data_IF_690093217972
#
_entry.id   IF_690093217972
#
_cell.length_a   1.000
_cell.length_b   1.000
_cell.length_c   1.000
_cell.angle_alpha   90.00
_cell.angle_beta   90.00
_cell.angle_gamma   90.00
#
_symmetry.space_group_name_H-M   'P 1'
#
loop_
_entity.id
_entity.type
_entity.pdbx_description
1 polymer ?
#
# COMPACT_ATOMS: atom_id res chain seq x y z
N UNK A 1 10.20 22.96 10.75
CA UNK A 1 11.65 22.82 10.58
C UNK A 1 12.04 22.33 12.40
N UNK A 2 11.64 22.42 13.49
CA UNK A 2 12.27 22.18 14.08
C UNK A 2 12.54 20.83 14.80
N UNK A 3 11.26 20.01 14.35
CA UNK A 3 11.06 18.89 15.01
C UNK A 3 11.47 17.54 13.96
N UNK A 4 12.54 17.76 13.02
CA UNK A 4 13.45 16.68 12.63
C UNK A 4 14.58 16.36 13.45
N UNK A 5 15.58 17.24 13.60
CA UNK A 5 16.97 17.58 14.63
C UNK A 5 16.62 16.43 15.80
N UNK A 6 15.14 16.56 16.85
CA UNK A 6 14.98 15.80 17.80
C UNK A 6 14.80 14.58 17.49
N UNK A 7 14.89 13.77 16.37
CA UNK A 7 14.72 12.33 16.09
C UNK A 7 16.07 11.97 15.32
N UNK A 8 17.02 12.71 15.03
CA UNK A 8 18.47 12.07 14.73
C UNK A 8 19.61 11.97 16.07
N UNK A 9 19.09 12.87 17.08
CA UNK A 9 19.62 12.74 18.08
C UNK A 9 19.45 11.82 18.85
N UNK A 10 18.37 11.18 19.17
CA UNK A 10 18.17 9.86 19.29
C UNK A 10 18.41 8.48 19.03
N UNK A 11 18.68 8.70 17.66
CA UNK A 11 19.46 7.04 16.99
C UNK A 11 20.64 7.01 17.03
N UNK A 12 21.80 7.88 17.53
CA UNK A 12 22.87 7.91 17.33
C UNK A 12 23.69 7.37 18.37
N UNK A 13 23.25 7.28 19.62
CA UNK A 13 23.71 6.68 21.23
C UNK A 13 23.59 5.30 20.99
N UNK A 14 22.43 4.72 19.91
CA UNK A 14 22.56 3.11 19.64
C UNK A 14 23.67 2.14 19.03
N UNK A 15 24.52 2.91 19.09
CA UNK A 15 25.85 2.37 18.41
C UNK A 15 27.14 2.81 19.11
N UNK A 16 28.10 2.01 19.94
CA UNK A 16 29.41 1.71 19.63
C UNK A 16 28.99 0.32 21.13
N UNK A 17 30.58 -0.17 21.16
CA UNK A 17 30.44 -1.84 21.81
C UNK A 17 29.56 -2.66 21.53
N UNK A 18 29.79 -4.01 21.50
CA UNK A 18 30.49 -4.43 22.30
C UNK A 18 32.17 -5.16 20.96
N UNK A 19 33.30 -6.46 21.45
CA UNK A 19 34.04 -6.38 20.46
C UNK A 19 34.13 -7.94 19.85
N UNK A 20 35.43 -8.37 19.05
CA UNK A 20 35.73 -9.46 18.32
C UNK A 20 35.66 -10.66 19.06
N UNK A 21 35.38 -11.92 19.27
CA UNK A 21 36.65 -12.83 19.15
C UNK A 21 36.32 -14.34 18.11
N UNK A 22 37.02 -14.91 17.93
CA UNK A 22 36.93 -16.42 16.84
C UNK A 22 36.72 -17.63 17.00
N UNK A 23 36.26 -18.49 16.43
CA UNK A 23 35.43 -19.61 16.66
C UNK A 23 35.42 -20.83 15.21
N UNK A 24 36.58 -20.98 14.14
CA UNK A 24 36.04 -22.08 13.80
C UNK A 24 36.00 -23.76 14.07
N UNK A 25 34.80 -24.07 13.70
CA UNK A 25 34.91 -25.34 12.97
C UNK A 25 34.13 -26.24 11.83
N UNK A 26 34.61 -26.27 10.86
CA UNK A 26 33.92 -27.18 9.51
C UNK A 26 33.94 -28.51 10.57
N UNK A 27 32.89 -29.36 9.59
CA UNK A 27 32.97 -30.73 9.53
C UNK A 27 31.74 -31.16 8.63
N UNK A 28 32.05 -31.84 7.63
CA UNK A 28 31.79 -32.70 6.48
C UNK A 28 31.30 -33.98 7.10
N UNK A 29 30.14 -34.67 6.61
CA UNK A 29 29.80 -36.17 6.17
C UNK A 29 28.50 -36.05 5.59
N UNK A 30 28.43 -37.46 4.82
CA UNK A 30 27.35 -37.42 4.01
C UNK A 30 27.44 -38.99 2.94
N UNK A 31 26.36 -39.24 2.06
CA UNK A 31 25.95 -40.54 1.68
C UNK A 31 24.72 -40.80 1.15
N UNK A 32 24.86 -41.29 -0.03
CA UNK A 32 23.91 -41.45 -0.61
C UNK A 32 22.80 -42.91 -0.42
N UNK A 33 21.69 -43.17 -0.90
CA UNK A 33 21.18 -43.32 -2.30
C UNK A 33 19.74 -43.89 -2.06
N UNK A 34 18.66 -43.71 -3.09
CA UNK A 34 17.39 -43.70 -3.52
C UNK A 34 16.95 -45.27 -3.87
N UNK A 35 16.06 -45.70 -4.32
CA UNK A 35 14.74 -45.21 -4.87
C UNK A 35 13.16 -45.92 -4.05
N UNK A 36 12.43 -45.46 -4.40
CA UNK A 36 10.87 -45.79 -4.98
C UNK A 36 9.74 -44.67 -5.20
N UNK A 37 9.09 -45.19 -6.45
CA UNK A 37 8.37 -44.18 -7.28
C UNK A 37 6.87 -44.22 -6.40
N UNK A 38 6.42 -42.51 -7.06
CA UNK A 38 5.11 -42.09 -6.86
C UNK A 38 5.22 -40.95 -7.56
N UNK A 39 3.90 -40.65 -8.61
CA UNK A 39 3.90 -39.50 -9.39
C UNK A 39 2.84 -38.88 -9.09
N UNK A 40 2.91 -37.38 -8.92
CA UNK A 40 1.98 -35.98 -8.45
C UNK A 40 2.47 -34.90 -9.04
N UNK A 41 2.33 -34.11 -9.70
CA UNK A 41 2.46 -33.01 -10.31
C UNK A 41 2.38 -32.15 -9.43
N UNK A 42 3.52 -31.07 -9.57
CA UNK A 42 3.58 -29.93 -8.02
C UNK A 42 4.37 -28.81 -9.01
N UNK A 43 3.79 -28.09 -9.09
CA UNK A 43 3.99 -26.73 -9.80
C UNK A 43 4.52 -25.54 -9.07
N UNK A 44 4.84 -25.51 -7.46
CA UNK A 44 4.68 -24.45 -6.99
C UNK A 44 6.96 -24.37 -6.99
N UNK A 45 7.39 -24.96 -7.43
CA UNK A 45 9.02 -24.92 -7.42
C UNK A 45 9.52 -23.17 -7.58
N UNK A 46 9.13 -23.00 -9.22
CA UNK A 46 10.24 -21.97 -9.97
C UNK A 46 9.43 -20.75 -8.84
N UNK A 47 8.52 -20.22 -8.79
CA UNK A 47 8.91 -19.45 -7.47
C UNK A 47 9.34 -18.68 -6.60
N UNK A 48 9.76 -19.69 -6.16
CA UNK A 48 10.71 -19.45 -5.19
C UNK A 48 12.25 -18.69 -5.59
N UNK A 49 12.82 -19.52 -6.61
CA UNK A 49 14.20 -19.00 -7.50
C UNK A 49 14.13 -17.51 -7.65
N UNK A 50 13.29 -17.47 -8.80
CA UNK A 50 12.46 -15.52 -9.13
C UNK A 50 13.17 -14.72 -7.92
N UNK A 51 12.60 -14.77 -6.83
CA UNK A 51 12.70 -13.81 -5.61
C UNK A 51 14.40 -13.57 -5.17
N UNK A 52 14.86 -14.91 -5.46
CA UNK A 52 16.18 -14.75 -5.21
C UNK A 52 17.40 -14.02 -5.76
N UNK A 53 16.63 -14.43 -7.03
CA UNK A 53 17.34 -13.18 -8.78
C UNK A 53 17.65 -11.97 -8.27
N UNK A 54 16.69 -11.20 -7.71
CA UNK A 54 16.02 -9.85 -7.96
C UNK A 54 16.91 -9.08 -6.66
N UNK A 55 17.73 -9.91 -5.71
CA UNK A 55 18.31 -9.43 -4.65
C UNK A 55 19.52 -9.26 -4.58
N UNK A 56 20.34 -9.96 -5.96
CA UNK A 56 21.79 -9.78 -6.04
C UNK A 56 22.35 -8.84 -6.42
N UNK A 57 21.55 -7.77 -7.35
CA UNK A 57 22.12 -7.22 -8.26
C UNK A 57 21.80 -5.08 -7.64
N UNK A 58 22.77 -5.29 -6.34
CA UNK A 58 22.70 -3.55 -5.56
C UNK A 58 23.81 -3.82 -4.89
N UNK A 59 25.30 -3.39 -5.46
CA UNK A 59 26.15 -3.23 -4.48
C UNK A 59 27.53 -2.99 -6.44
N UNK A 60 27.64 -1.74 -6.78
CA UNK A 60 28.99 -1.22 -6.65
C UNK A 60 28.60 0.42 -7.41
N UNK A 61 28.97 1.44 -6.69
CA UNK A 61 30.16 2.57 -7.20
C UNK A 61 29.76 3.16 -5.95
N UNK A 62 31.07 3.68 -5.89
CA UNK A 62 31.73 4.77 -4.28
C UNK A 62 32.67 6.21 -4.65
N UNK A 63 32.51 6.91 -4.61
CA UNK A 63 32.91 8.05 -4.40
C UNK A 63 33.47 9.45 -5.97
N UNK A 64 32.86 10.82 -5.49
CA UNK A 64 33.94 11.53 -5.15
C UNK A 64 33.27 12.57 -4.78
N UNK A 65 33.88 13.43 -3.95
CA UNK A 65 33.67 14.68 -3.37
C UNK A 65 34.88 15.81 -3.30
N UNK A 66 34.41 16.94 -3.57
CA UNK A 66 35.25 18.20 -3.17
C UNK A 66 34.52 19.21 -2.92
N UNK A 67 35.83 20.69 -2.46
CA UNK A 67 35.55 21.61 -1.09
C UNK A 67 34.84 22.37 -1.80
N UNK A 68 34.05 23.41 -0.67
CA UNK A 68 34.45 24.46 0.08
C UNK A 68 35.60 25.52 -0.70
N UNK A 69 34.54 27.20 -1.21
CA UNK A 69 34.76 27.53 0.18
C UNK A 69 33.41 28.58 0.61
N UNK A 70 33.74 29.40 1.35
CA UNK A 70 32.37 30.67 1.67
C UNK A 70 33.38 31.82 2.00
N UNK A 71 32.32 33.21 2.09
CA UNK A 71 32.59 34.03 2.93
C UNK A 71 31.80 35.18 2.64
N UNK A 72 32.21 36.59 3.52
CA UNK A 72 30.62 37.43 4.42
C UNK A 72 29.96 38.65 4.38
N UNK A 73 29.36 39.43 5.33
CA UNK A 73 28.93 40.27 5.55
C UNK A 73 27.42 41.42 5.67
N UNK A 74 27.56 42.38 6.42
CA UNK A 74 28.09 42.62 7.54
C UNK A 74 27.06 44.33 7.75
N UNK A 75 26.76 44.44 9.25
CA UNK A 75 26.09 45.38 9.45
C UNK A 75 24.48 45.29 9.93
N UNK A 76 24.03 45.87 10.51
CA UNK A 76 23.90 47.26 12.03
C UNK A 76 23.28 47.97 11.82
N UNK A 77 22.69 48.57 13.20
CA UNK A 77 22.13 49.45 13.06
C UNK A 77 20.56 49.62 13.16
N UNK A 78 20.01 49.89 13.71
CA UNK A 78 19.82 51.14 15.57
C UNK A 78 18.62 50.43 16.25
N UNK A 79 18.89 51.05 17.75
CA UNK A 79 17.94 51.04 18.31
C UNK A 79 17.21 52.15 18.73
N UNK A 80 16.08 52.65 19.25
CA UNK A 80 15.99 53.44 20.77
C UNK A 80 14.79 52.83 21.63
N UNK A 81 14.18 53.30 22.64
CA UNK A 81 13.14 53.12 23.81
C UNK A 81 12.34 53.76 24.33
N UNK A 82 10.89 54.17 25.17
CA UNK A 82 10.55 54.45 25.59
C UNK A 82 9.66 53.55 26.40
N UNK A 83 9.41 52.68 27.35
CA UNK A 83 8.61 53.43 28.56
C UNK A 83 7.19 53.47 28.94
N UNK A 84 6.16 52.42 29.16
CA UNK A 84 6.05 52.91 30.48
C UNK A 84 4.56 53.85 30.98
N UNK A 85 3.61 53.93 31.92
CA UNK A 85 3.53 53.39 32.73
C UNK A 85 1.48 52.77 32.72
N UNK A 86 1.30 52.11 33.69
CA UNK A 86 1.71 50.63 34.38
C UNK A 86 0.82 49.56 35.26
N UNK A 87 -0.37 50.60 36.06
CA UNK A 87 -1.19 49.56 36.79
C UNK A 87 -2.99 49.59 36.59
N UNK A 88 -3.77 48.87 37.08
CA UNK A 88 -4.04 48.48 38.13
C UNK A 88 -5.33 46.36 37.53
N UNK A 89 -5.17 46.29 38.97
CA UNK A 89 -5.84 44.72 38.48
C UNK A 89 -7.35 44.47 39.24
N UNK A 90 -8.19 43.38 38.99
CA UNK A 90 -9.43 42.83 39.18
C UNK A 90 -8.94 41.04 39.31
N UNK A 91 -10.30 40.76 40.30
CA UNK A 91 -10.14 38.95 40.38
C UNK A 91 -11.41 38.94 40.04
N UNK A 92 -11.59 37.42 39.31
CA UNK A 92 -12.83 36.85 39.01
C UNK A 92 -12.12 35.39 39.03
N UNK A 93 -13.05 34.43 39.37
CA UNK A 93 -13.08 33.42 39.75
C UNK A 93 -14.20 32.60 38.60
N UNK A 94 -13.89 31.73 37.76
CA UNK A 94 -15.29 31.30 37.17
C UNK A 94 -14.50 29.79 36.21
N UNK A 95 -14.92 28.86 36.81
CA UNK A 95 -14.45 27.73 36.65
C UNK A 95 -14.16 27.44 35.25
N UNK A 96 -12.56 26.88 35.10
CA UNK A 96 -11.83 25.64 34.73
C UNK A 96 -12.38 24.47 33.62
N UNK A 97 -13.84 24.17 33.40
CA UNK A 97 -14.57 23.00 32.91
C UNK A 97 -14.05 22.42 31.37
N UNK A 98 -12.49 21.69 31.76
CA UNK A 98 -12.27 21.03 30.71
C UNK A 98 -10.91 20.19 31.35
N UNK A 99 -10.78 19.18 31.64
CA UNK A 99 -9.24 18.81 31.72
C UNK A 99 -9.05 17.99 29.94
N UNK A 100 -8.45 18.76 29.51
CA UNK A 100 -7.44 18.47 28.01
C UNK A 100 -6.49 17.48 28.92
N UNK A 101 -6.59 16.58 27.97
CA UNK A 101 -5.77 15.13 28.58
C UNK A 101 -4.16 15.91 28.42
N UNK A 102 -3.57 15.98 29.30
CA UNK A 102 -1.79 16.86 29.42
C UNK A 102 -0.72 15.67 28.85
N UNK A 103 -0.95 14.51 28.63
CA UNK A 103 -0.38 13.79 28.79
C UNK A 103 -0.53 13.09 27.18
N UNK A 104 -0.13 12.84 26.16
CA UNK A 104 -0.42 12.38 25.03
C UNK A 104 -0.28 10.50 25.04
N UNK A 105 -1.33 9.91 24.77
CA UNK A 105 -1.34 8.38 25.32
C UNK A 105 -0.17 7.29 24.79
N UNK A 106 0.77 7.23 25.53
CA UNK A 106 1.92 6.77 24.49
C UNK A 106 0.95 4.86 24.58
N UNK A 107 1.12 4.72 22.99
CA UNK A 107 0.49 3.48 22.61
C UNK A 107 1.25 2.23 23.06
N UNK A 108 0.70 0.87 24.01
CA UNK A 108 1.56 0.09 24.10
C UNK A 108 0.27 -1.20 24.07
N UNK A 109 1.17 -2.56 23.61
CA UNK A 109 0.15 -3.82 23.37
C UNK A 109 -0.86 -4.06 24.67
N UNK A 110 -0.48 -3.39 25.56
CA UNK A 110 -0.90 -4.22 26.72
C UNK A 110 -3.18 -3.16 27.19
N UNK A 111 -3.29 -1.90 25.80
CA UNK A 111 -4.47 -1.36 25.29
C UNK A 111 -5.17 -2.38 24.57
N UNK A 112 -4.59 -3.36 23.91
CA UNK A 112 -5.51 -4.60 23.04
C UNK A 112 -5.80 -5.87 23.84
N UNK A 113 -6.45 -6.03 23.56
CA UNK A 113 -7.20 -7.47 23.07
C UNK A 113 -6.86 -7.87 22.02
N UNK A 114 -6.03 -9.20 21.94
CA UNK A 114 -5.67 -9.99 21.07
C UNK A 114 -6.69 -10.97 20.59
N UNK A 115 -7.66 -11.04 19.49
CA UNK A 115 -7.62 -12.14 19.06
C UNK A 115 -7.51 -12.99 17.78
N UNK A 116 -8.08 -13.52 17.26
CA UNK A 116 -7.81 -14.52 16.10
C UNK A 116 -6.27 -13.69 15.03
N UNK A 117 -5.88 -14.50 14.97
CA UNK A 117 -4.82 -14.36 13.32
C UNK A 117 -5.70 -13.90 12.41
N UNK A 118 -5.69 -12.86 11.74
CA UNK A 118 -6.20 -12.95 9.66
C UNK A 118 -5.56 -12.77 8.78
N UNK A 119 -4.21 -13.05 8.98
CA UNK A 119 -3.57 -13.15 7.62
C UNK A 119 -1.57 -13.08 8.36
N UNK A 120 -0.59 -13.71 7.58
CA UNK A 120 0.47 -13.89 7.66
C UNK A 120 1.26 -13.21 6.36
N UNK A 121 2.34 -11.71 6.51
CA UNK A 121 2.66 -10.64 5.83
C UNK A 121 4.50 -11.49 5.71
N UNK A 122 4.91 -10.71 4.90
CA UNK A 122 6.27 -11.10 4.62
C UNK A 122 7.22 -11.45 5.75
N UNK A 123 6.67 -10.02 6.78
CA UNK A 123 7.68 -9.69 7.74
C UNK A 123 6.71 -9.91 9.13
N UNK A 124 6.13 -10.24 9.23
CA UNK A 124 5.24 -10.34 10.27
C UNK A 124 3.47 -11.13 10.02
N UNK A 125 2.15 -10.77 11.29
CA UNK A 125 1.69 -11.44 11.04
C UNK A 125 0.52 -10.11 11.69
N UNK A 126 -0.81 -10.39 11.04
CA UNK A 126 -2.11 -9.73 11.38
C UNK A 126 -3.26 -9.60 12.36
N UNK A 127 -3.28 -9.37 13.24
CA UNK A 127 -3.98 -10.66 14.52
C UNK A 127 -5.23 -8.86 14.14
N UNK A 128 -6.89 -10.10 14.68
CA UNK A 128 -7.72 -9.23 15.29
C UNK A 128 -7.58 -8.36 16.13
N UNK A 129 -7.79 -7.29 17.06
CA UNK A 129 -7.86 -7.11 17.92
C UNK A 129 -8.61 -5.93 18.38
N UNK A 130 -8.86 -5.56 19.41
CA UNK A 130 -9.70 -4.81 20.71
C UNK A 130 -9.61 -3.86 21.05
N UNK A 131 -9.08 -2.56 20.96
CA UNK A 131 -8.63 -1.60 21.88
C UNK A 131 -9.76 -1.72 22.97
N UNK A 132 -9.35 -1.55 24.46
CA UNK A 132 -9.59 -2.00 25.60
C UNK A 132 -10.36 -0.98 26.34
N UNK A 133 -10.29 0.52 26.22
CA UNK A 133 -10.94 1.73 26.74
C UNK A 133 -12.44 1.79 26.05
N UNK A 134 -12.52 1.79 24.41
CA UNK A 134 -13.16 2.39 23.99
C UNK A 134 -14.22 0.99 23.21
N UNK A 135 -13.29 -0.11 23.10
CA UNK A 135 -13.86 -1.50 22.82
C UNK A 135 -13.75 -1.48 20.99
N UNK A 136 -13.09 -0.53 20.26
CA UNK A 136 -12.89 -0.41 18.89
C UNK A 136 -12.12 -1.57 18.38
N UNK A 137 -12.63 -2.17 17.66
CA UNK A 137 -11.96 -3.33 16.56
C UNK A 137 -11.67 -3.01 15.63
N UNK A 138 -10.22 -3.20 15.79
CA UNK A 138 -9.16 -3.24 14.37
C UNK A 138 -8.43 -4.30 13.93
N UNK A 139 -7.20 -3.91 12.95
CA UNK A 139 -6.58 -5.71 12.69
C UNK A 139 -4.85 -4.75 13.18
N UNK A 140 -4.03 -5.45 13.92
CA UNK A 140 -3.08 -5.28 14.61
C UNK A 140 -1.81 -5.91 13.28
N UNK A 141 -1.08 -5.38 12.82
CA UNK A 141 -0.27 -5.70 11.85
C UNK A 141 1.08 -6.07 12.51
N UNK A 142 2.13 -6.74 13.30
CA UNK A 142 2.98 -7.13 14.01
C UNK A 142 4.13 -7.15 13.67
N UNK A 143 5.30 -6.66 12.90
CA UNK A 143 5.92 -6.80 12.35
C UNK A 143 7.64 -7.04 12.74
N UNK A 144 8.30 -7.65 12.91
CA UNK A 144 9.73 -7.94 13.65
C UNK A 144 10.91 -7.32 13.44
N UNK A 145 11.44 -6.29 14.24
CA UNK A 145 12.49 -5.60 13.57
C UNK A 145 14.20 -6.48 13.33
N UNK A 146 14.07 -7.80 14.06
CA UNK A 146 14.97 -8.61 12.72
C UNK A 146 15.12 -8.76 11.77
N UNK A 147 13.52 -9.46 11.98
CA UNK A 147 13.19 -9.89 9.85
C UNK A 147 13.41 -8.43 9.19
N UNK A 148 13.47 -7.39 9.33
CA UNK A 148 12.70 -5.98 8.70
C UNK A 148 14.30 -5.36 7.82
N UNK A 149 15.16 -5.83 9.49
CA UNK A 149 16.86 -5.55 9.40
C UNK A 149 17.64 -6.88 8.62
N UNK A 150 17.27 -7.96 8.28
CA UNK A 150 17.85 -8.81 7.68
C UNK A 150 17.46 -8.84 6.30
N UNK A 151 15.80 -8.50 6.16
CA UNK A 151 15.83 -8.14 4.36
C UNK A 151 15.75 -6.64 4.31
N UNK A 152 16.69 -5.51 5.18
CA UNK A 152 17.04 -4.13 4.60
C UNK A 152 15.66 -3.41 4.00
N UNK A 153 14.29 -4.03 4.79
CA UNK A 153 13.70 -3.06 4.10
C UNK A 153 12.65 -2.19 5.54
N UNK A 154 13.75 -1.80 6.41
CA UNK A 154 13.10 -0.67 7.28
C UNK A 154 13.00 0.28 6.77
N UNK A 155 13.99 1.00 5.71
CA UNK A 155 13.52 2.23 4.94
C UNK A 155 11.95 2.07 4.11
N UNK A 156 11.36 0.87 3.72
CA UNK A 156 10.02 0.74 2.86
C UNK A 156 8.87 0.59 3.99
N UNK A 157 9.34 0.07 5.05
CA UNK A 157 8.19 0.17 6.22
C UNK A 157 8.01 1.40 6.11
N UNK A 158 9.06 2.85 7.32
CA UNK A 158 8.79 4.06 7.02
C UNK A 158 8.73 4.78 6.20
N UNK A 159 8.38 4.68 4.75
CA UNK A 159 7.63 5.05 3.92
C UNK A 159 5.90 4.57 4.06
N UNK A 160 5.77 3.00 4.63
CA UNK A 160 4.40 2.78 4.47
C UNK A 160 3.66 3.68 5.57
N UNK A 161 4.44 3.37 6.94
CA UNK A 161 3.78 4.37 7.78
C UNK A 161 3.62 5.69 7.27
N UNK A 162 4.70 6.41 6.58
CA UNK A 162 4.49 7.54 6.65
C UNK A 162 3.27 8.42 5.13
N UNK A 163 3.12 7.35 4.48
CA UNK A 163 2.53 7.57 3.31
C UNK A 163 1.07 7.21 3.86
N UNK A 164 0.86 6.09 4.41
CA UNK A 164 -0.65 5.61 4.71
C UNK A 164 -0.91 6.30 5.97
N UNK A 165 -0.12 6.63 6.98
CA UNK A 165 -0.87 7.91 8.24
C UNK A 165 -1.45 9.15 7.48
N UNK A 166 -1.20 9.23 6.38
CA UNK A 166 -2.13 10.77 5.84
C UNK A 166 -2.90 10.84 4.74
N UNK A 167 -2.79 9.49 4.52
CA UNK A 167 -4.30 8.85 3.60
C UNK A 167 -5.61 8.46 4.53
N UNK A 168 -6.21 9.23 3.78
CA UNK A 168 -8.49 9.26 4.07
C UNK A 168 -9.27 9.13 3.01
N UNK A 169 -9.47 8.07 2.79
CA UNK A 169 -10.49 7.49 1.84
C UNK A 169 -11.50 6.16 1.87
N UNK A 170 -12.78 6.01 1.52
CA UNK A 170 -13.29 4.93 2.55
C UNK A 170 -12.71 3.72 1.71
N UNK A 171 -12.34 3.70 0.49
CA UNK A 171 -11.47 3.03 -0.38
C UNK A 171 -9.84 2.74 -0.19
N UNK A 172 -9.54 3.21 0.79
CA UNK A 172 -8.33 3.23 1.31
C UNK A 172 -8.07 2.80 2.11
N UNK A 173 -7.13 1.49 2.98
CA UNK A 173 -7.02 0.67 3.79
C UNK A 173 -6.63 1.82 5.24
N UNK A 174 -7.32 2.45 6.37
CA UNK A 174 -6.63 3.18 7.12
C UNK A 174 -5.73 2.96 7.94
N UNK A 175 -4.77 3.28 8.51
CA UNK A 175 -3.30 3.32 9.37
C UNK A 175 -4.06 4.71 10.25
N UNK A 176 -4.33 3.98 11.72
CA UNK A 176 -5.07 4.70 12.93
C UNK A 176 -3.91 5.59 13.53
N UNK A 177 -2.50 4.74 13.60
CA UNK A 177 -1.45 4.95 14.61
C UNK A 177 -0.45 3.96 14.01
N UNK A 178 0.69 3.87 14.80
CA UNK A 178 1.78 2.64 15.07
C UNK A 178 2.36 2.80 16.83
N UNK A 179 3.29 1.95 17.16
CA UNK A 179 3.73 1.85 18.39
C UNK A 179 5.35 0.91 18.00
N UNK A 180 6.11 0.67 18.61
CA UNK A 180 7.00 -0.18 19.04
C UNK A 180 7.49 -0.69 20.17
N UNK A 181 8.02 -2.13 20.36
CA UNK A 181 8.33 -2.04 21.83
C UNK A 181 10.40 -2.63 21.18
N UNK A 182 10.86 -3.44 22.20
CA UNK A 182 12.53 -3.66 21.74
C UNK A 182 12.79 -4.47 19.94
N UNK A 183 11.88 -5.22 19.78
CA UNK A 183 11.80 -6.11 19.06
C UNK A 183 10.95 -5.99 18.08
N UNK A 184 9.61 -5.65 17.93
CA UNK A 184 8.78 -4.94 17.14
C UNK A 184 8.12 -3.90 17.09
N UNK A 185 7.48 -3.56 15.86
CA UNK A 185 6.85 -2.58 15.41
C UNK A 185 5.15 -2.89 15.25
N UNK A 186 4.33 -2.23 15.48
CA UNK A 186 2.91 -3.07 15.39
C UNK A 186 2.26 -1.76 14.91
N UNK A 187 1.19 -1.82 13.85
CA UNK A 187 0.34 -0.71 13.51
C UNK A 187 -0.71 -1.27 13.22
N UNK A 188 -1.59 -0.35 13.72
CA UNK A 188 -3.04 0.15 14.12
C UNK A 188 -3.51 -0.05 12.71
N UNK A 189 -4.77 -1.23 11.90
CA UNK A 189 -5.35 -0.71 10.78
C UNK A 189 -6.33 -0.81 11.18
N UNK A 190 -7.42 -0.36 9.92
CA UNK A 190 -8.52 -0.31 9.60
C UNK A 190 -9.22 -2.21 9.33
N UNK A 191 -9.96 -3.05 10.34
CA UNK A 191 -10.53 -4.15 10.11
C UNK A 191 -11.38 -4.58 9.05
N UNK A 192 -10.71 -4.47 7.87
CA UNK A 192 -11.36 -5.22 6.29
C UNK A 192 -12.30 -6.72 6.64
N UNK A 193 -13.44 -6.95 7.25
CA UNK A 193 -13.87 -8.31 8.10
C UNK A 193 -14.17 -8.83 7.28
N UNK A 194 -14.35 -8.78 5.79
CA UNK A 194 -14.35 -9.97 4.78
C UNK A 194 -12.96 -10.40 3.93
N UNK A 195 -11.69 -9.97 4.23
CA UNK A 195 -10.54 -10.67 4.45
C UNK A 195 -9.81 -9.75 2.85
N UNK A 196 -8.98 -11.05 1.86
CA UNK A 196 -8.77 -10.41 1.14
C UNK A 196 -9.67 -10.93 -0.20
N UNK A 197 -9.74 -10.01 -1.23
CA UNK A 197 -10.21 -9.91 -2.41
C UNK A 197 -9.87 -11.68 -3.41
N UNK A 198 -8.70 -11.40 -3.56
CA UNK A 198 -8.56 -12.61 -4.22
C UNK A 198 -9.18 -14.18 -3.66
N UNK A 199 -9.53 -14.23 -2.34
CA UNK A 199 -10.25 -15.25 -1.36
C UNK A 199 -11.61 -14.88 -2.37
N UNK A 200 -11.94 -14.09 -2.36
CA UNK A 200 -13.57 -13.75 -3.12
C UNK A 200 -13.30 -14.56 -4.62
N UNK A 201 -12.50 -13.73 -5.55
CA UNK A 201 -11.86 -14.14 -6.68
C UNK A 201 -12.07 -15.58 -7.15
N UNK A 202 -10.97 -16.31 -6.54
CA UNK A 202 -10.71 -17.62 -6.50
C UNK A 202 -11.82 -18.43 -6.06
N UNK A 203 -13.01 -17.82 -5.25
CA UNK A 203 -14.05 -18.94 -4.75
C UNK A 203 -15.55 -18.72 -5.80
N UNK A 204 -15.42 -17.74 -6.50
CA UNK A 204 -16.26 -17.32 -7.19
C UNK A 204 -15.88 -17.68 -8.97
N UNK A 205 -14.38 -18.11 -9.00
CA UNK A 205 -13.65 -18.12 -10.27
C UNK A 205 -13.64 -16.88 -11.18
N UNK A 206 -14.51 -16.10 -10.87
CA UNK A 206 -14.72 -14.87 -11.86
C UNK A 206 -16.13 -14.11 -11.58
N UNK A 207 -16.10 -12.54 -11.73
CA UNK A 207 -16.95 -11.88 -10.67
C UNK A 207 -18.16 -11.50 -12.27
N UNK A 208 -19.43 -11.90 -11.78
CA UNK A 208 -20.46 -11.24 -12.37
C UNK A 208 -20.12 -9.53 -13.13
N UNK A 209 -20.68 -8.88 -14.04
CA UNK A 209 -19.83 -7.71 -14.33
C UNK A 209 -20.38 -6.41 -13.45
N UNK A 210 -21.61 -6.49 -12.77
CA UNK A 210 -22.17 -5.60 -11.88
C UNK A 210 -21.26 -5.44 -10.45
N UNK A 211 -20.62 -6.56 -10.00
CA UNK A 211 -20.05 -6.82 -8.88
C UNK A 211 -18.55 -6.11 -9.63
N UNK A 212 -18.34 -6.80 -10.36
CA UNK A 212 -16.32 -6.26 -10.92
C UNK A 212 -16.85 -4.48 -11.25
N UNK A 213 -17.77 -3.74 -11.46
CA UNK A 213 -17.78 -2.99 -12.40
C UNK A 213 -18.15 -1.46 -10.88
N UNK A 214 -18.77 -2.23 -9.83
CA UNK A 214 -18.91 -1.84 -8.47
C UNK A 214 -17.20 -1.72 -7.89
N UNK A 215 -16.62 -2.81 -7.89
CA UNK A 215 -15.07 -2.74 -7.51
C UNK A 215 -14.36 -1.79 -8.25
N UNK A 216 -14.36 -1.98 -9.98
CA UNK A 216 -13.83 -0.66 -10.65
C UNK A 216 -13.52 0.90 -10.14
N UNK A 217 -15.04 0.94 -10.18
CA UNK A 217 -15.49 2.28 -9.96
C UNK A 217 -14.55 2.56 -8.82
N UNK A 218 -14.57 2.01 -7.65
CA UNK A 218 -14.39 2.22 -6.24
C UNK A 218 -12.97 2.22 -6.34
N UNK A 219 -12.05 1.49 -7.14
CA UNK A 219 -10.80 1.63 -7.39
C UNK A 219 -10.30 2.75 -7.76
N UNK A 220 -11.07 3.05 -9.08
CA UNK A 220 -10.55 4.42 -10.08
C UNK A 220 -11.19 5.51 -9.31
N UNK A 221 -12.05 5.77 -7.90
CA UNK A 221 -12.21 6.46 -6.81
C UNK A 221 -10.66 6.79 -6.07
N UNK A 222 -10.14 5.70 -5.61
CA UNK A 222 -9.30 5.33 -4.63
C UNK A 222 -8.26 6.18 -5.61
N UNK A 223 -7.64 5.41 -6.87
CA UNK A 223 -6.49 5.81 -7.01
C UNK A 223 -6.54 7.43 -7.57
N UNK A 224 -7.52 7.85 -8.24
CA UNK A 224 -7.64 9.01 -8.43
C UNK A 224 -7.27 9.83 -6.86
N UNK A 225 -8.00 9.62 -5.73
CA UNK A 225 -7.72 9.83 -4.55
C UNK A 225 -5.95 9.88 -4.07
N UNK A 226 -5.44 8.78 -4.97
CA UNK A 226 -3.81 8.27 -4.10
C UNK A 226 -3.13 9.93 -5.44
N UNK A 227 -3.26 9.63 -6.63
CA UNK A 227 -2.63 10.55 -7.55
C UNK A 227 -2.86 11.79 -7.03
N UNK A 228 -4.05 12.72 -6.68
CA UNK A 228 -3.99 13.77 -6.07
C UNK A 228 -3.59 14.16 -5.19
N UNK A 229 -3.00 13.31 -4.24
CA UNK A 229 -1.74 13.31 -3.59
C UNK A 229 -0.20 12.76 -3.92
N UNK A 230 -0.42 13.15 -5.26
CA UNK A 230 1.33 12.17 -5.89
C UNK A 230 1.62 11.12 -5.54
N UNK A 231 0.81 10.02 -4.77
CA UNK A 231 1.11 8.77 -4.38
C UNK A 231 1.04 8.07 -5.93
N UNK A 232 1.85 7.11 -6.22
CA UNK A 232 1.25 6.04 -6.70
C UNK A 232 1.78 4.65 -5.96
N UNK A 233 0.71 3.87 -6.46
CA UNK A 233 0.60 2.39 -6.01
C UNK A 233 1.44 1.65 -6.02
N UNK A 234 1.46 1.15 -7.52
CA UNK A 234 2.26 0.39 -8.43
C UNK A 234 2.43 -0.83 -7.72
N UNK A 235 1.31 -1.80 -7.16
CA UNK A 235 1.28 -2.92 -6.69
C UNK A 235 -0.37 -3.25 -6.55
N UNK A 236 -0.92 -2.93 -7.39
CA UNK A 236 -2.38 -3.11 -7.52
C UNK A 236 -2.56 -4.62 -7.94
N UNK A 237 -3.15 -5.49 -7.25
CA UNK A 237 -3.90 -6.86 -7.34
C UNK A 237 -4.94 -7.22 -6.64
N UNK A 238 -5.71 -8.25 -6.68
CA UNK A 238 -6.43 -8.85 -5.58
C UNK A 238 -6.08 -9.08 -4.17
N UNK A 239 -4.77 -9.55 -3.88
CA UNK A 239 -4.01 -9.87 -2.92
C UNK A 239 -3.79 -8.99 -1.99
N UNK A 240 -3.83 -7.66 -2.74
CA UNK A 240 -3.33 -6.05 -1.83
C UNK A 240 -4.58 -5.28 -1.91
N UNK A 241 -5.79 -5.96 -2.11
CA UNK A 241 -7.06 -5.13 -2.50
C UNK A 241 -7.91 -5.78 -1.17
N UNK A 242 -8.37 -5.40 0.36
CA UNK A 242 -9.21 -6.09 1.19
C UNK A 242 -10.46 -5.72 0.74
N UNK A 243 -11.77 -6.31 1.72
CA UNK A 243 -12.70 -6.18 1.41
C UNK A 243 -13.74 -5.92 2.76
N UNK A 244 -14.23 -4.74 3.10
CA UNK A 244 -15.00 -4.04 4.23
C UNK A 244 -16.15 -4.91 4.67
N UNK A 245 -16.41 -4.41 6.27
CA UNK A 245 -17.66 -5.45 6.70
C UNK A 245 -18.93 -5.04 5.89
N UNK A 246 -18.90 -3.90 4.84
CA UNK A 246 -20.06 -3.57 4.40
C UNK A 246 -20.07 -3.94 3.00
N UNK A 247 -18.95 -4.74 2.17
CA UNK A 247 -18.36 -5.18 1.29
C UNK A 247 -17.55 -4.31 0.17
N UNK A 248 -17.37 -3.14 0.31
CA UNK A 248 -16.97 -2.12 0.14
C UNK A 248 -15.05 -2.61 -0.26
N UNK A 249 -14.59 -2.11 -1.29
CA UNK A 249 -13.11 -2.47 -1.45
C UNK A 249 -11.85 -1.41 -0.42
N UNK A 250 -11.09 -1.88 -0.02
CA UNK A 250 -10.32 -1.25 1.08
C UNK A 250 -9.01 -1.62 -0.29
N UNK A 251 -8.14 -0.58 -0.60
CA UNK A 251 -6.48 -0.76 -1.38
C UNK A 251 -5.68 -0.58 0.16
N UNK A 252 -4.84 -1.70 0.10
CA UNK A 252 -3.71 -2.14 0.99
C UNK A 252 -1.99 -2.35 1.02
N UNK A 253 -1.16 -2.71 1.64
CA UNK A 253 -0.04 -2.87 1.59
C UNK A 253 0.90 -1.98 0.64
N UNK A 254 0.87 -0.24 1.51
CA UNK A 254 1.59 0.33 0.51
C UNK A 254 2.76 0.61 0.82
N UNK A 255 3.73 -1.21 1.19
CA UNK A 255 5.28 -0.96 1.00
C UNK A 255 5.44 -0.70 -0.40
N UNK A 256 5.10 -1.07 -1.33
CA UNK A 256 5.24 -0.59 -2.46
C UNK A 256 5.17 1.22 -3.36
N UNK A 257 4.72 1.92 -2.71
CA UNK A 257 3.89 3.17 -3.01
C UNK A 257 4.88 3.64 -2.79
N UNK A 258 4.97 5.08 -3.28
CA UNK A 258 5.73 6.35 -3.52
C UNK A 258 4.98 7.66 -3.18
N UNK A 259 5.48 8.47 -2.73
CA UNK A 259 5.40 10.05 -2.57
C UNK A 259 5.81 10.43 -3.95
N UNK A 260 5.87 11.05 -5.01
CA UNK A 260 6.69 11.31 -6.29
C UNK A 260 5.61 12.69 -7.02
N UNK A 261 6.04 13.87 -6.12
CA UNK A 261 5.51 15.19 -6.76
C UNK A 261 6.24 15.45 -8.19
N UNK A 262 7.30 14.89 -8.61
CA UNK A 262 7.67 15.48 -10.35
C UNK A 262 7.28 14.00 -11.28
N UNK A 263 6.43 13.25 -10.55
CA UNK A 263 5.91 12.50 -11.63
C UNK A 263 7.32 11.29 -12.39
N UNK A 264 8.04 10.90 -11.82
CA UNK A 264 9.24 10.20 -12.43
C UNK A 264 9.89 9.56 -11.63
N UNK A 265 10.50 7.74 -11.64
CA UNK A 265 11.06 7.10 -11.18
C UNK A 265 11.42 5.84 -11.87
N UNK A 266 12.40 5.26 -11.84
CA UNK A 266 13.14 4.32 -12.27
C UNK A 266 13.26 2.96 -11.64
N UNK A 267 12.53 2.79 -10.47
CA UNK A 267 12.44 1.51 -10.00
C UNK A 267 11.48 0.29 -10.37
N UNK A 268 11.75 -0.60 -10.83
CA UNK A 268 11.17 -1.95 -10.91
C UNK A 268 10.45 -2.34 -9.55
N UNK A 269 9.48 -2.89 -9.19
CA UNK A 269 8.74 -3.43 -8.24
C UNK A 269 7.58 -3.77 -8.91
N UNK A 270 6.33 -4.59 -8.10
CA UNK A 270 5.27 -5.38 -8.55
C UNK A 270 5.05 -6.98 -8.92
N UNK A 271 3.84 -7.41 -9.13
CA UNK A 271 3.78 -8.94 -9.40
C UNK A 271 3.58 -8.47 -11.12
N UNK A 272 4.50 -9.60 -11.78
CA UNK A 272 4.70 -9.83 -12.90
C UNK A 272 3.77 -9.68 -14.22
N UNK A 273 2.95 -10.39 -14.07
CA UNK A 273 1.09 -10.47 -14.75
C UNK A 273 0.59 -8.49 -14.50
N UNK A 274 0.93 -7.90 -13.70
CA UNK A 274 0.28 -6.63 -13.05
C UNK A 274 1.68 -5.46 -13.92
N UNK A 275 2.34 -5.47 -14.34
CA UNK A 275 3.66 -4.77 -14.93
C UNK A 275 3.18 -4.23 -16.05
N UNK A 276 3.13 -2.87 -16.05
CA UNK A 276 3.30 -2.51 -17.45
C UNK A 276 4.05 -2.41 -18.60
N UNK A 277 4.10 -1.99 -19.86
CA UNK A 277 5.10 -2.52 -20.48
C UNK A 277 6.89 -1.74 -20.55
N UNK A 278 5.91 -0.20 -20.28
CA UNK A 278 7.20 1.01 -20.00
C UNK A 278 8.14 0.07 -18.59
N UNK A 279 7.90 -0.57 -17.70
CA UNK A 279 8.47 -0.82 -16.29
C UNK A 279 9.17 -2.50 -16.82
N UNK A 280 9.38 -2.84 -17.96
CA UNK A 280 9.75 -4.02 -18.66
C UNK A 280 10.71 -4.24 -19.91
N UNK A 281 10.59 -2.72 -20.08
CA UNK A 281 11.63 -2.50 -21.13
C UNK A 281 13.06 -1.88 -20.25
N UNK A 282 14.25 -2.71 -20.47
CA UNK A 282 15.69 -2.22 -19.91
C UNK A 282 15.95 -1.20 -20.79
N UNK A 283 16.63 -0.42 -20.48
CA UNK A 283 18.11 0.23 -21.43
C UNK A 283 17.91 1.53 -22.00
N UNK A 284 16.53 2.43 -21.76
CA UNK A 284 16.29 3.52 -21.66
C UNK A 284 16.71 4.79 -20.90
N UNK A 285 17.49 5.32 -21.36
CA UNK A 285 17.90 6.19 -20.63
C UNK A 285 16.92 6.93 -20.00
N UNK A 286 15.81 7.45 -19.91
CA UNK A 286 14.74 8.32 -19.48
C UNK A 286 13.39 6.80 -19.36
N UNK A 287 13.86 5.99 -18.32
CA UNK A 287 13.11 4.83 -17.64
C UNK A 287 12.33 5.62 -16.45
N UNK A 288 11.64 6.30 -16.83
CA UNK A 288 11.12 7.34 -15.75
C UNK A 288 9.23 6.74 -16.41
N UNK A 289 8.46 6.15 -15.51
CA UNK A 289 6.65 5.99 -15.81
C UNK A 289 6.64 7.10 -14.51
N UNK A 290 5.17 7.44 -14.75
CA UNK A 290 4.30 7.99 -13.91
C UNK A 290 2.76 7.29 -13.38
N UNK A 291 1.86 8.18 -12.76
CA UNK A 291 0.89 7.28 -12.19
C UNK A 291 0.00 6.62 -13.01
N UNK A 292 0.58 6.91 -14.74
CA UNK A 292 -0.14 5.60 -15.69
C UNK A 292 0.22 4.52 -15.62
N UNK A 293 1.18 4.19 -14.33
CA UNK A 293 1.58 2.47 -14.05
C UNK A 293 0.09 1.90 -13.25
N UNK A 294 -0.52 2.64 -12.50
CA UNK A 294 -1.50 2.16 -11.80
C UNK A 294 -2.98 1.97 -13.26
N UNK A 295 -3.10 2.88 -13.49
CA UNK A 295 -4.30 2.93 -14.68
C UNK A 295 -4.08 1.09 -15.78
N UNK A 296 -2.88 0.95 -16.11
CA UNK A 296 -2.43 -0.80 -16.66
C UNK A 296 -2.77 -1.38 -15.92
N UNK A 297 -2.54 -1.05 -14.34
CA UNK A 297 -2.83 -2.63 -13.44
C UNK A 297 -4.43 -2.82 -13.16
N UNK A 298 -5.17 -1.51 -13.18
CA UNK A 298 -6.44 -1.45 -13.17
C UNK A 298 -7.27 -2.27 -14.19
N UNK A 299 -6.66 -2.13 -15.59
CA UNK A 299 -7.13 -2.47 -16.97
C UNK A 299 -6.53 -4.19 -16.94
N UNK A 300 -5.74 -4.69 -15.91
CA UNK A 300 -4.85 -6.34 -15.43
C UNK A 300 -6.27 -6.82 -14.86
N UNK A 301 -6.31 -5.93 -13.60
CA UNK A 301 -6.92 -5.91 -12.60
C UNK A 301 -8.94 -6.15 -13.18
N UNK A 302 -9.48 -5.44 -14.10
CA UNK A 302 -10.64 -5.47 -14.51
C UNK A 302 -10.86 -6.54 -15.36
N UNK A 303 -9.75 -6.97 -16.52
CA UNK A 303 -10.06 -8.39 -17.29
C UNK A 303 -10.13 -9.37 -16.14
N UNK A 304 -9.00 -9.56 -15.24
CA UNK A 304 -9.23 -10.87 -14.29
C UNK A 304 -10.48 -11.13 -13.65
N UNK A 305 -10.85 -10.32 -13.06
CA UNK A 305 -12.60 -9.89 -12.32
C UNK A 305 -13.16 -10.77 -13.12
N UNK A 306 -13.17 -10.74 -14.02
CA UNK A 306 -14.37 -10.99 -15.97
C UNK A 306 -13.86 -12.44 -16.10
N UNK A 307 -13.16 -12.83 -16.28
CA UNK A 307 -12.05 -14.07 -16.90
C UNK A 307 -11.69 -15.29 -15.39
N UNK A 308 -11.33 -14.75 -14.75
CA UNK A 308 -10.78 -15.62 -13.86
C UNK A 308 -8.96 -15.62 -13.13
N UNK A 309 -8.46 -15.30 -14.51
CA UNK A 309 -7.22 -14.97 -14.84
C UNK A 309 -6.46 -14.35 -15.12
N UNK A 310 -5.43 -13.99 -15.35
CA UNK A 310 -4.24 -12.72 -16.08
C UNK A 310 -4.65 -12.35 -17.61
N UNK A 311 -4.38 -11.75 -18.02
CA UNK A 311 -4.54 -11.30 -19.59
C UNK A 311 -3.18 -11.41 -20.23
N UNK A 312 -2.19 -12.14 -19.62
CA UNK A 312 -0.96 -11.94 -20.04
C UNK A 312 -0.46 -13.35 -19.47
N UNK A 313 -0.84 -13.81 -18.40
CA UNK A 313 -0.61 -15.09 -17.70
C UNK A 313 0.01 -16.29 -18.71
N UNK A 314 0.95 -17.13 -18.39
CA UNK A 314 1.88 -17.94 -19.15
C UNK A 314 3.18 -17.99 -18.02
N UNK A 315 4.04 -18.58 -18.98
CA UNK A 315 5.12 -18.77 -18.76
C UNK A 315 6.21 -17.25 -18.39
N UNK A 316 7.16 -17.04 -17.43
CA UNK A 316 7.54 -15.29 -17.26
C UNK A 316 8.22 -14.92 -18.29
N UNK A 317 8.91 -15.76 -19.22
CA UNK A 317 9.27 -14.87 -20.52
C UNK A 317 8.51 -14.74 -22.00
N UNK A 318 7.04 -16.02 -21.85
CA UNK A 318 5.80 -15.38 -22.66
C UNK A 318 5.10 -14.49 -22.20
N UNK A 319 4.98 -14.08 -20.83
CA UNK A 319 4.26 -12.87 -19.98
C UNK A 319 4.79 -11.80 -20.29
N UNK A 320 6.30 -11.54 -20.48
CA UNK A 320 6.84 -10.52 -20.36
C UNK A 320 6.95 -9.62 -22.20
N UNK A 321 6.95 -10.60 -22.84
CA UNK A 321 7.02 -11.00 -23.96
C UNK A 321 4.67 -10.49 -24.75
N UNK A 322 3.93 -10.70 -23.84
CA UNK A 322 2.51 -10.58 -24.12
C UNK A 322 2.52 -9.18 -23.58
N UNK A 323 2.77 -8.72 -22.70
CA UNK A 323 2.82 -7.72 -22.04
C UNK A 323 3.33 -6.60 -22.70
N UNK A 324 4.35 -6.67 -23.81
CA UNK A 324 5.03 -5.83 -24.14
C UNK A 324 4.83 -5.71 -25.87
N UNK A 325 3.65 -6.40 -25.91
CA UNK A 325 3.08 -6.38 -27.28
C UNK A 325 1.30 -6.10 -26.54
N UNK A 326 0.99 -5.77 -25.71
CA UNK A 326 -0.49 -6.00 -25.46
C UNK A 326 -1.17 -7.23 -26.01
N UNK A 327 -0.52 -8.22 -26.45
CA UNK A 327 -0.85 -9.67 -26.70
C UNK A 327 -2.22 -10.14 -25.80
N UNK A 328 -2.98 -10.13 -25.79
CA UNK A 328 -4.29 -10.77 -24.77
C UNK A 328 -5.55 -10.90 -25.96
N UNK A 329 -6.04 -11.64 -25.53
CA UNK A 329 -7.56 -11.78 -26.00
C UNK A 329 -8.26 -11.82 -25.49
N UNK A 330 -10.21 -11.19 -25.45
CA UNK A 330 -10.61 -10.83 -24.54
C UNK A 330 -12.00 -12.15 -24.85
N UNK A 331 -12.32 -12.95 -24.20
CA UNK A 331 -13.60 -14.04 -24.31
C UNK A 331 -14.61 -12.78 -24.97
N UNK A 332 -15.71 -13.77 -25.64
CA UNK A 332 -16.70 -13.45 -26.36
C UNK A 332 -17.98 -13.61 -25.41
N UNK A 333 -17.73 -14.21 -24.28
CA UNK A 333 -18.81 -13.98 -22.80
C UNK A 333 -18.21 -12.90 -22.32
N UNK A 334 -17.47 -11.99 -22.49
CA UNK A 334 -17.12 -10.41 -21.90
C UNK A 334 -17.81 -9.35 -22.32
N UNK A 335 -18.91 -8.25 -22.27
CA UNK A 335 -19.76 -7.57 -22.67
C UNK A 335 -18.57 -6.89 -23.84
N UNK A 336 -19.23 -6.41 -25.11
CA UNK A 336 -18.59 -5.21 -25.41
C UNK A 336 -17.98 -4.03 -24.86
N UNK A 337 -19.11 -3.61 -23.87
CA UNK A 337 -18.73 -2.23 -23.30
C UNK A 337 -17.43 -3.09 -21.69
N UNK A 338 -17.52 -3.85 -21.20
CA UNK A 338 -16.33 -4.32 -20.53
C UNK A 338 -15.14 -4.32 -21.48
N UNK A 339 -15.21 -5.22 -22.77
CA UNK A 339 -13.97 -5.18 -23.51
C UNK A 339 -13.61 -3.82 -24.30
N UNK A 340 -14.02 -2.82 -24.50
CA UNK A 340 -13.93 -1.17 -24.29
C UNK A 340 -13.45 -0.63 -22.98
N UNK A 341 -13.85 -0.88 -22.37
CA UNK A 341 -12.89 -0.32 -20.81
C UNK A 341 -11.36 -1.14 -20.77
N UNK A 342 -11.87 -2.01 -20.82
CA UNK A 342 -9.71 -3.28 -20.95
C UNK A 342 -9.34 -2.73 -22.15
N UNK A 343 -9.54 -2.40 -22.73
CA UNK A 343 -9.09 -2.11 -24.15
C UNK A 343 -8.12 -0.48 -24.11
N UNK A 344 -9.20 -0.14 -23.42
CA UNK A 344 -8.51 1.83 -23.36
C UNK A 344 -7.66 1.99 -22.44
N UNK A 345 -7.52 0.85 -20.84
CA UNK A 345 -7.02 0.58 -19.75
C UNK A 345 -5.30 0.52 -20.21
N UNK A 346 -5.74 -0.78 -21.00
CA UNK A 346 -4.46 -1.79 -21.48
C UNK A 346 -3.67 -1.18 -22.47
N UNK A 347 -3.25 0.17 -23.12
CA UNK A 347 -3.00 0.82 -23.78
C UNK A 347 -1.49 0.82 -23.70
N UNK A 348 -0.65 0.42 -24.94
CA UNK A 348 0.89 0.37 -24.65
C UNK A 348 1.47 1.70 -24.12
N UNK A 349 0.88 2.66 -25.08
CA UNK A 349 1.61 4.14 -24.69
C UNK A 349 0.64 4.36 -23.67
N UNK A 350 1.20 4.97 -22.63
CA UNK A 350 0.78 5.31 -21.16
C UNK A 350 -0.16 6.81 -21.08
N UNK A 351 0.34 7.81 -22.22
CA UNK A 351 -0.46 8.87 -22.37
C UNK A 351 -2.19 8.79 -22.77
N UNK A 352 -1.98 7.36 -24.06
CA UNK A 352 -3.22 7.20 -24.46
C UNK A 352 -4.33 6.02 -23.73
N UNK A 353 -3.86 6.09 -22.16
CA UNK A 353 -4.69 5.23 -21.07
C UNK A 353 -5.77 6.13 -20.62
N UNK A 354 -6.96 5.87 -20.55
CA UNK A 354 -8.58 6.82 -19.98
C UNK A 354 -8.04 7.35 -18.98
N UNK A 355 -8.08 8.18 -18.34
CA UNK A 355 -8.17 8.98 -17.09
C UNK A 355 -9.27 8.59 -16.12
N UNK A 356 -8.80 8.47 -15.08
CA UNK A 356 -9.62 8.15 -13.84
C UNK A 356 -11.24 9.10 -13.60
N UNK A 357 -10.93 10.34 -14.52
CA UNK A 357 -12.09 11.37 -14.77
C UNK A 357 -13.26 10.52 -15.62
N UNK A 358 -12.44 9.72 -16.33
CA UNK A 358 -13.96 9.16 -17.39
C UNK A 358 -14.18 7.95 -16.95
N UNK A 359 -13.33 6.81 -16.26
CA UNK A 359 -13.63 5.64 -16.09
C UNK A 359 -14.73 5.56 -15.48
N UNK A 360 -15.25 6.62 -14.30
CA UNK A 360 -16.32 7.20 -13.55
C UNK A 360 -17.44 7.11 -14.45
N UNK A 361 -17.53 7.71 -15.33
CA UNK A 361 -18.61 8.28 -16.74
C UNK A 361 -18.49 6.86 -18.05
N UNK A 362 -17.33 6.17 -17.71
CA UNK A 362 -17.66 4.61 -19.12
C UNK A 362 -18.99 4.35 -18.81
N UNK A 363 -19.61 4.14 -20.28
CA UNK A 363 -20.63 3.49 -20.28
C UNK A 363 -21.14 2.09 -19.24
N UNK A 364 -19.97 0.99 -19.21
CA UNK A 364 -19.94 0.09 -18.55
C UNK A 364 -20.40 0.23 -17.25
N UNK A 365 -19.51 1.11 -16.58
CA UNK A 365 -19.48 1.15 -15.12
C UNK A 365 -20.86 2.44 -14.84
N UNK A 366 -21.59 3.33 -15.81
CA UNK A 366 -22.24 3.79 -15.36
C UNK A 366 -23.80 2.79 -15.85
N UNK A 367 -23.89 2.00 -16.32
CA UNK A 367 -24.84 0.41 -16.92
C UNK A 367 -25.28 -0.23 -15.20
N UNK A 368 -23.75 -0.02 -14.55
CA UNK A 368 -23.76 -1.45 -14.10
C UNK A 368 -24.02 -0.71 -12.36
N UNK A 369 -23.49 0.87 -11.93
CA UNK A 369 -23.38 1.27 -10.80
C UNK A 369 -24.70 2.29 -10.22
N UNK A 370 -25.63 3.12 -11.87
CA UNK A 370 -26.57 3.73 -11.13
C UNK A 370 -28.16 2.70 -10.52
N UNK A 371 -27.58 1.47 -10.53
CA UNK A 371 -28.70 1.08 -10.24
C UNK A 371 -29.01 1.02 -8.56
N UNK A 372 -28.12 0.82 -8.11
CA UNK A 372 -27.67 0.44 -6.46
C UNK A 372 -28.61 2.05 -5.79
N UNK A 373 -28.97 3.35 -6.47
CA UNK A 373 -30.14 4.32 -6.15
C UNK A 373 -31.55 4.07 -5.55
N UNK A 374 -31.65 3.17 -6.66
CA UNK A 374 -33.20 2.43 -6.61
C UNK A 374 -33.24 1.53 -6.11
N UNK A 375 -32.66 0.81 -5.17
CA UNK A 375 -32.89 -0.43 -3.99
C UNK A 375 -32.81 0.09 -2.88
N UNK A 376 -32.00 0.85 -2.61
CA UNK A 376 -32.09 1.95 -1.47
C UNK A 376 -33.28 2.53 -1.03
N UNK A 377 -33.90 3.27 -2.32
CA UNK A 377 -34.94 4.02 -2.31
C UNK A 377 -36.41 2.86 -1.75
N UNK A 378 -36.15 1.88 -2.06
CA UNK A 378 -37.23 0.65 -2.01
C UNK A 378 -37.45 0.38 -0.48
N UNK A 379 -36.46 -0.01 -0.13
CA UNK A 379 -36.39 -0.41 1.29
C UNK A 379 -36.80 1.01 2.25
N UNK A 380 -37.18 2.15 2.08
CA UNK A 380 -37.39 3.27 2.28
C UNK A 380 -39.09 3.72 2.40
N UNK A 381 -39.83 2.59 1.42
CA UNK A 381 -40.97 3.58 1.59
C UNK A 381 -42.08 2.57 2.09
N UNK A 382 -41.61 1.46 2.85
CA UNK A 382 -42.90 0.89 3.01
C UNK A 382 -43.32 1.02 4.75
N UNK A 383 -43.59 1.72 5.33
CA UNK A 383 -43.93 2.04 6.30
C UNK A 383 -45.27 2.75 7.05
N UNK A 384 -46.25 3.02 6.38
CA UNK A 384 -47.36 3.61 6.78
C UNK A 384 -48.23 3.31 6.09
N UNK A 385 -49.17 2.45 6.74
CA UNK A 385 -50.78 2.60 6.56
C UNK A 385 -51.40 1.34 7.36
N UNK A 386 -52.52 1.04 8.10
CA UNK A 386 -52.90 -0.03 8.97
C UNK A 386 -53.33 0.29 10.01
N UNK A 387 -53.35 1.67 10.70
CA UNK A 387 -54.79 1.67 11.79
C UNK A 387 -55.96 2.37 11.43
N UNK A 388 -57.05 2.17 11.17
CA UNK A 388 -58.54 2.61 11.49
C UNK A 388 -59.07 1.27 11.91
#
# INVERSE_FOLDING_TARGET
MATTKTLEARFEHLSMKDEKENGNNDRIYGKQKAPVSSAQSNSNSNRAQLLKLALQNNNENKANAMNVPASPGRGSHGALVTRSTDENGDQRTSSSLCEQPTVPKELHLGMFEIGKPLGKGKFGRVYLAKERSSGFVCALKVLHKSELQQGGVQKQVRREIEIQSNLRHPNVLRLYGHFHDSKRIFLILEFAGRGELYKHLRKEHRFPEWKAAQYIAQMAAALKYLHKKHVMHRDIKPENILVGIHGEIKISDFGWSVHAPNNRRQTMCGTLDYLPPEMLKHGSKDNYYSEKVDLWSLGVLTYEFLVGEAPFEDTPAMTQRRITRADMSVPSFVSPEAKDLIKRLLVLDPAKRIPLEEIQRHPWIVKHCEKDDRTVKRSSGCSKEGKA
#
